data_IF_381333002742
#
_entry.id   IF_381333002742
#
_cell.length_a   1.000
_cell.length_b   1.000
_cell.length_c   1.000
_cell.angle_alpha   90.00
_cell.angle_beta   90.00
_cell.angle_gamma   90.00
#
_symmetry.space_group_name_H-M   'P 1'
#
loop_
_entity.id
_entity.type
_entity.pdbx_description
1 polymer ?
#
# COMPACT_ATOMS: atom_id res chain seq x y z
N UNK A 1 -14.57 15.99 -14.31
CA UNK A 1 -14.85 14.43 -13.78
C UNK A 1 -13.63 13.69 -14.72
N UNK A 2 -12.80 12.93 -13.81
CA UNK A 2 -11.94 12.42 -14.89
C UNK A 2 -12.31 10.82 -14.26
N UNK A 3 -12.27 10.12 -15.52
CA UNK A 3 -12.64 8.61 -15.14
C UNK A 3 -11.24 7.87 -15.04
N UNK A 4 -11.11 7.69 -13.67
CA UNK A 4 -9.85 6.93 -13.26
C UNK A 4 -10.36 5.79 -13.47
N UNK A 5 -9.72 4.88 -14.36
CA UNK A 5 -9.87 3.49 -14.67
C UNK A 5 -8.40 2.99 -14.08
N UNK A 6 -8.88 2.09 -12.93
CA UNK A 6 -7.84 1.44 -12.15
C UNK A 6 -7.81 0.30 -12.99
N UNK A 7 -8.14 0.15 -14.53
CA UNK A 7 -7.24 -1.44 -15.31
C UNK A 7 -5.93 -1.65 -14.59
N UNK A 8 -5.96 -3.11 -14.57
CA UNK A 8 -4.79 -3.63 -14.15
C UNK A 8 -4.56 -4.55 -15.63
N UNK A 9 -3.57 -4.33 -16.72
CA UNK A 9 -3.71 -5.03 -17.75
C UNK A 9 -2.26 -5.72 -17.89
N UNK A 10 -1.52 -5.65 -17.01
CA UNK A 10 0.19 -7.27 -16.60
C UNK A 10 -1.09 -8.08 -17.97
N UNK A 11 -0.32 -8.67 -18.84
CA UNK A 11 0.30 -9.52 -19.58
C UNK A 11 1.31 -10.06 -18.66
N UNK A 12 1.17 -10.94 -17.43
CA UNK A 12 2.56 -10.92 -16.49
C UNK A 12 3.59 -11.82 -17.74
N UNK A 13 4.30 -11.72 -17.66
CA UNK A 13 5.56 -12.49 -18.33
C UNK A 13 5.32 -13.68 -17.62
N UNK A 14 5.17 -14.64 -18.66
CA UNK A 14 4.99 -16.10 -17.93
C UNK A 14 6.09 -16.96 -16.47
N UNK A 15 7.81 -16.14 -16.95
CA UNK A 15 8.36 -16.28 -16.02
C UNK A 15 8.20 -16.05 -14.40
N UNK A 16 7.70 -14.54 -14.27
CA UNK A 16 7.89 -14.23 -13.39
C UNK A 16 6.70 -14.63 -12.02
N UNK A 17 5.49 -14.95 -12.72
CA UNK A 17 3.86 -15.30 -12.22
C UNK A 17 4.84 -16.81 -11.28
N UNK A 18 5.88 -17.59 -12.18
CA UNK A 18 6.22 -19.49 -11.24
C UNK A 18 6.99 -18.73 -10.23
N UNK A 19 8.30 -17.51 -10.97
CA UNK A 19 8.94 -17.53 -9.89
C UNK A 19 8.83 -16.75 -8.68
N UNK A 20 7.55 -16.07 -8.52
CA UNK A 20 6.90 -15.65 -7.33
C UNK A 20 6.05 -16.95 -6.83
N UNK A 21 5.55 -17.70 -7.19
CA UNK A 21 4.61 -18.77 -6.67
C UNK A 21 6.02 -19.69 -5.82
N UNK A 22 6.47 -19.94 -6.47
CA UNK A 22 8.17 -20.51 -5.79
C UNK A 22 8.28 -20.11 -4.69
N UNK A 23 9.19 -18.31 -4.65
CA UNK A 23 9.08 -17.88 -3.28
C UNK A 23 8.16 -18.07 -2.11
N UNK A 24 6.90 -18.28 -2.89
CA UNK A 24 5.56 -17.61 -1.48
C UNK A 24 5.56 -19.56 -1.04
N UNK A 25 5.66 -20.70 -1.84
CA UNK A 25 5.94 -22.10 -1.59
C UNK A 25 7.46 -22.48 -0.65
N UNK A 26 8.10 -21.47 -0.28
CA UNK A 26 9.67 -21.96 0.24
C UNK A 26 9.14 -21.15 1.38
N UNK A 27 8.46 -19.89 2.00
CA UNK A 27 7.73 -19.36 3.20
C UNK A 27 6.92 -20.16 3.19
N UNK A 28 5.75 -20.81 3.04
CA UNK A 28 5.22 -21.75 3.25
C UNK A 28 5.94 -23.63 3.94
N UNK A 29 6.78 -23.74 3.89
CA UNK A 29 7.60 -24.79 4.30
C UNK A 29 8.39 -23.91 5.12
N UNK A 30 8.74 -22.76 5.36
CA UNK A 30 9.03 -22.66 6.61
C UNK A 30 8.46 -22.14 8.10
N UNK A 31 7.20 -22.16 7.36
CA UNK A 31 6.41 -21.84 8.57
C UNK A 31 5.27 -20.54 8.37
N UNK A 32 6.04 -19.41 7.51
CA UNK A 32 5.40 -18.26 7.01
C UNK A 32 4.52 -18.55 5.72
N UNK A 33 3.55 -16.99 5.94
CA UNK A 33 2.69 -16.90 5.00
C UNK A 33 0.94 -17.17 5.44
N UNK A 34 0.12 -17.11 4.31
CA UNK A 34 -0.83 -17.18 4.75
C UNK A 34 -1.93 -17.87 3.92
N UNK A 35 -1.83 -19.61 4.19
CA UNK A 35 -2.07 -20.71 3.68
C UNK A 35 -1.90 -20.99 2.67
N UNK A 36 -2.42 -22.20 2.01
CA UNK A 36 -1.62 -23.12 1.02
C UNK A 36 -1.59 -22.19 -0.21
N UNK A 37 -2.63 -21.58 -0.13
CA UNK A 37 -3.12 -20.66 -1.56
C UNK A 37 -2.44 -19.04 -1.63
N UNK A 38 -1.85 -18.73 -2.49
CA UNK A 38 -0.80 -17.19 -2.41
C UNK A 38 -2.17 -16.35 -3.31
N UNK A 39 -2.88 -16.99 -4.48
CA UNK A 39 -3.91 -16.36 -5.14
C UNK A 39 -5.09 -15.79 -3.88
N UNK A 40 -5.33 -16.74 -3.35
CA UNK A 40 -6.26 -16.86 -2.05
C UNK A 40 -6.25 -15.78 -1.33
N UNK A 41 -4.50 -15.48 -0.83
CA UNK A 41 -4.47 -14.66 0.01
C UNK A 41 -3.98 -12.89 -0.72
N UNK A 42 -3.59 -13.27 -1.57
CA UNK A 42 -3.82 -11.76 -2.78
C UNK A 42 -4.79 -11.33 -3.01
N UNK A 43 -6.00 -12.58 -2.95
CA UNK A 43 -7.54 -11.90 -2.96
C UNK A 43 -7.91 -10.75 -1.62
N UNK A 44 -7.52 -11.02 -0.86
CA UNK A 44 -7.61 -10.46 0.43
C UNK A 44 -7.51 -9.39 1.23
N UNK A 45 -5.85 -9.40 0.55
CA UNK A 45 -5.25 -7.53 0.57
C UNK A 45 -4.83 -7.00 -1.11
N UNK A 46 -5.14 -7.32 -1.92
CA UNK A 46 -5.47 -6.48 -3.23
C UNK A 46 -6.56 -6.13 -3.95
N UNK A 47 -7.21 -4.88 -4.24
CA UNK A 47 -8.30 -4.56 -3.94
C UNK A 47 -8.61 -5.17 -5.92
N UNK A 48 -9.67 -5.42 -5.86
CA UNK A 48 -10.28 -6.30 -7.55
C UNK A 48 -10.43 -5.00 -8.55
N UNK A 49 -10.12 -5.06 -9.41
CA UNK A 49 -10.41 -4.41 -10.77
C UNK A 49 -12.19 -4.12 -10.62
N UNK A 50 -11.90 -2.28 -10.82
CA UNK A 50 -13.22 -1.94 -10.84
C UNK A 50 -12.93 -0.55 -11.82
N UNK A 51 -13.74 0.21 -12.08
CA UNK A 51 -13.99 1.49 -12.21
C UNK A 51 -14.42 2.28 -11.23
N UNK A 52 -13.82 3.40 -10.90
CA UNK A 52 -14.35 4.50 -10.16
C UNK A 52 -14.14 6.14 -10.64
N UNK A 53 -15.14 6.82 -10.44
CA UNK A 53 -15.07 8.12 -10.87
C UNK A 53 -14.51 9.23 -9.58
N UNK A 54 -13.05 9.22 -9.39
CA UNK A 54 -12.49 10.55 -8.58
C UNK A 54 -12.64 12.21 -8.62
N UNK A 55 -13.06 12.69 -7.47
CA UNK A 55 -12.91 13.95 -7.32
C UNK A 55 -11.31 14.19 -7.76
N UNK A 56 -11.56 15.66 -8.61
CA UNK A 56 -10.15 16.07 -8.77
C UNK A 56 -9.49 16.66 -7.83
N UNK A 57 -8.54 16.62 -6.93
CA UNK A 57 -7.37 16.54 -6.05
C UNK A 57 -6.29 17.47 -6.26
N UNK A 58 -5.45 18.09 -5.47
CA UNK A 58 -4.45 18.30 -5.05
C UNK A 58 -3.85 17.44 -3.91
N UNK A 59 -2.89 16.51 -4.43
CA UNK A 59 -2.66 15.46 -3.26
C UNK A 59 -1.29 15.90 -2.63
N UNK A 60 -1.14 15.44 -1.30
CA UNK A 60 0.68 15.74 -0.86
C UNK A 60 1.60 14.63 -1.67
N UNK A 61 2.85 15.57 -1.72
CA UNK A 61 3.66 15.20 -2.44
C UNK A 61 4.07 13.83 -1.63
N UNK A 62 4.65 14.05 -0.44
CA UNK A 62 4.91 13.04 0.96
C UNK A 62 3.54 13.34 1.68
N UNK A 63 3.98 11.98 2.49
CA UNK A 63 2.72 11.72 3.37
C UNK A 63 3.26 12.57 4.99
N UNK A 64 2.07 12.73 5.69
CA UNK A 64 2.71 13.22 6.99
C UNK A 64 2.31 12.45 8.18
N UNK A 65 2.95 12.23 9.37
CA UNK A 65 2.58 11.55 10.67
C UNK A 65 1.74 12.10 11.02
N UNK A 66 0.67 11.17 11.29
CA UNK A 66 -0.28 11.61 12.21
C UNK A 66 0.18 12.24 13.66
N UNK A 67 -0.55 13.09 13.81
CA UNK A 67 -0.80 14.05 14.99
C UNK A 67 -1.43 13.80 16.11
N UNK A 68 -2.44 13.02 16.06
CA UNK A 68 -3.81 12.97 16.74
C UNK A 68 -4.08 11.24 16.28
N UNK A 69 -5.07 10.81 17.33
CA UNK A 69 -5.15 9.46 17.10
C UNK A 69 -6.30 9.20 15.17
N UNK A 70 -5.80 8.68 14.82
CA UNK A 70 -6.50 7.97 13.37
C UNK A 70 -8.01 8.59 13.42
N UNK A 71 -8.80 8.17 14.51
CA UNK A 71 -9.99 8.62 14.20
C UNK A 71 -10.22 10.03 14.46
N UNK A 72 -9.42 11.11 14.87
CA UNK A 72 -9.71 12.71 15.22
C UNK A 72 -8.69 13.28 14.08
N UNK A 73 -7.49 12.79 13.25
CA UNK A 73 -7.05 13.10 12.44
C UNK A 73 -7.63 13.81 10.95
N UNK A 74 -9.07 13.27 10.78
CA UNK A 74 -9.88 14.48 9.96
C UNK A 74 -10.53 15.96 10.39
N UNK A 75 -10.53 16.04 11.88
CA UNK A 75 -10.83 17.38 12.23
C UNK A 75 -9.76 17.80 12.40
N UNK A 76 -8.59 17.81 12.30
CA UNK A 76 -6.77 17.85 12.19
C UNK A 76 -6.69 18.69 11.01
N UNK A 77 -7.37 17.86 9.99
CA UNK A 77 -6.68 17.87 8.40
C UNK A 77 -7.88 19.17 7.88
N UNK A 78 -9.07 18.86 8.38
CA UNK A 78 -10.56 19.65 8.12
C UNK A 78 -10.29 21.47 8.80
N UNK A 79 -9.48 21.43 10.08
CA UNK A 79 -9.07 23.17 10.44
C UNK A 79 -7.76 23.26 9.47
N UNK A 80 -7.22 23.10 8.68
CA UNK A 80 -6.62 23.25 7.78
C UNK A 80 -6.72 23.22 6.35
N UNK A 81 -8.21 23.27 5.88
CA UNK A 81 -9.08 23.16 4.33
C UNK A 81 -8.37 21.63 3.95
N UNK A 82 -7.58 20.91 4.64
CA UNK A 82 -7.67 19.80 4.28
C UNK A 82 -8.31 18.49 4.41
N UNK A 83 -8.24 17.54 3.65
CA UNK A 83 -9.11 15.86 4.06
C UNK A 83 -8.34 14.80 3.96
N UNK A 84 -8.85 13.82 4.70
CA UNK A 84 -8.28 12.82 4.70
C UNK A 84 -8.55 12.29 2.73
N UNK A 85 -7.08 11.43 1.97
CA UNK A 85 -8.03 10.82 0.95
C UNK A 85 -8.63 10.06 0.80
N UNK A 86 -9.35 9.19 0.03
CA UNK A 86 -10.19 8.10 -0.26
C UNK A 86 -9.19 6.78 -0.20
N UNK A 87 -9.66 5.27 0.09
CA UNK A 87 -8.64 4.68 -0.67
C UNK A 87 -8.56 4.55 -2.30
N UNK A 88 -9.38 4.92 -2.84
CA UNK A 88 -9.47 5.20 -4.29
C UNK A 88 -8.68 6.27 -4.78
N UNK A 89 -8.57 6.99 -4.41
CA UNK A 89 -7.46 8.12 -4.51
C UNK A 89 -6.13 7.87 -4.11
N UNK A 90 -6.23 7.44 -2.78
CA UNK A 90 -5.01 6.92 -2.42
C UNK A 90 -4.15 6.09 -3.41
N UNK A 91 -4.89 4.50 -3.92
CA UNK A 91 -4.51 3.76 -5.00
C UNK A 91 -4.40 4.24 -6.48
N UNK A 92 -5.18 5.68 -6.84
CA UNK A 92 -4.77 5.78 -7.84
C UNK A 92 -3.30 7.19 -8.42
N UNK A 93 -3.38 7.85 -6.91
CA UNK A 93 -2.02 8.44 -6.82
C UNK A 93 -0.92 6.99 -6.73
N UNK A 94 -0.97 5.89 -5.99
CA UNK A 94 0.20 5.23 -6.03
C UNK A 94 0.20 4.49 -6.91
N UNK A 95 -0.76 4.34 -8.00
CA UNK A 95 -0.16 3.86 -9.56
C UNK A 95 -0.28 4.94 -10.14
N UNK A 96 -0.54 5.80 -10.36
CA UNK A 96 -0.23 6.64 -11.15
C UNK A 96 -0.61 6.85 -12.47
N UNK A 97 -1.53 5.63 -12.98
CA UNK A 97 -1.59 5.55 -14.62
C UNK A 97 -1.03 4.02 -14.53
N UNK A 98 -0.40 3.47 -13.88
CA UNK A 98 0.12 1.78 -13.85
C UNK A 98 -0.82 1.43 -13.58
N UNK A 99 -0.73 0.35 -14.48
CA UNK A 99 -1.77 -1.27 -14.76
C UNK A 99 -1.07 -2.56 -13.82
N UNK A 100 -0.39 -1.93 -13.05
CA UNK A 100 0.68 -2.90 -13.04
C UNK A 100 0.93 -3.49 -11.08
N UNK A 101 1.26 -4.19 -11.01
CA UNK A 101 1.81 -5.00 -9.33
C UNK A 101 1.79 -3.97 -8.31
N UNK A 102 3.24 -3.16 -9.20
CA UNK A 102 3.66 -2.03 -8.46
C UNK A 102 3.75 -0.62 -8.90
N UNK A 103 4.22 -0.06 -8.82
CA UNK A 103 3.40 1.71 -9.38
C UNK A 103 5.17 1.69 -10.75
N UNK A 104 6.53 0.91 -10.16
CA UNK A 104 7.27 0.73 -11.15
C UNK A 104 7.39 -0.37 -12.25
N UNK A 105 6.20 -1.72 -12.15
CA UNK A 105 5.76 -2.83 -13.19
C UNK A 105 5.24 -3.66 -12.15
N UNK A 106 5.40 -5.04 -13.07
CA UNK A 106 4.89 -6.45 -12.57
C UNK A 106 6.23 -7.25 -11.59
N UNK A 107 7.25 -7.05 -12.16
CA UNK A 107 8.51 -7.37 -11.40
C UNK A 107 8.56 -7.12 -9.79
N UNK A 108 8.57 -7.92 -9.42
CA UNK A 108 9.17 -8.09 -7.55
C UNK A 108 10.46 -8.44 -7.23
N UNK A 109 11.12 -7.32 -6.48
CA UNK A 109 12.87 -7.48 -6.16
C UNK A 109 12.99 -8.53 -5.61
N UNK A 110 13.33 -9.97 -6.35
CA UNK A 110 13.46 -11.05 -5.55
C UNK A 110 15.00 -11.50 -5.03
N UNK A 111 15.51 -10.07 -5.24
CA UNK A 111 16.77 -10.20 -4.83
C UNK A 111 17.17 -10.08 -3.77
N UNK A 112 16.21 -9.01 -2.76
CA UNK A 112 16.43 -8.39 -1.46
C UNK A 112 14.77 -8.23 -1.03
N UNK A 113 15.15 -7.61 0.29
CA UNK A 113 13.60 -7.15 1.08
C UNK A 113 13.20 -5.96 0.68
N UNK A 114 12.66 -5.20 0.98
CA UNK A 114 12.27 -3.47 0.67
C UNK A 114 12.66 -3.12 2.58
N UNK A 115 13.89 -3.32 2.61
CA UNK A 115 14.51 -2.74 4.09
C UNK A 115 15.72 -2.64 3.56
N UNK A 116 16.71 -1.82 4.75
CA UNK A 116 18.15 -1.60 4.74
C UNK A 116 18.58 -0.77 2.89
N UNK A 117 18.33 -1.67 1.93
CA UNK A 117 18.63 -1.12 0.86
C UNK A 117 17.79 0.18 0.03
N UNK A 118 18.16 1.24 -0.18
CA UNK A 118 17.56 2.02 -0.66
C UNK A 118 17.83 2.68 -2.34
N UNK A 119 17.66 1.54 -2.82
CA UNK A 119 18.29 1.62 -4.52
C UNK A 119 17.54 1.65 -5.28
N UNK A 120 16.35 0.46 -4.89
CA UNK A 120 15.54 -0.05 -5.75
C UNK A 120 14.76 0.96 -6.12
N UNK A 121 13.59 0.63 -6.85
CA UNK A 121 12.81 1.48 -7.47
C UNK A 121 11.77 2.08 -6.52
N UNK A 122 11.35 0.87 -5.49
CA UNK A 122 10.60 1.67 -4.55
C UNK A 122 10.54 3.41 -3.78
N UNK A 123 12.18 3.32 -3.68
CA UNK A 123 12.56 4.82 -3.40
C UNK A 123 12.48 5.86 -4.67
N UNK A 124 11.96 5.76 -5.70
CA UNK A 124 11.91 6.67 -6.86
C UNK A 124 10.72 7.09 -6.85
N UNK A 125 10.09 8.37 -7.37
CA UNK A 125 8.76 9.18 -7.42
C UNK A 125 8.23 8.69 -8.45
N UNK A 126 6.67 8.61 -8.11
CA UNK A 126 5.97 7.76 -9.27
C UNK A 126 6.12 8.75 -10.25
N UNK A 127 4.89 8.46 -11.56
CA UNK A 127 4.53 9.16 -12.50
C UNK A 127 3.84 10.36 -12.04
N UNK A 128 3.55 11.11 -11.26
CA UNK A 128 2.71 12.35 -10.72
C UNK A 128 3.90 13.28 -9.69
N UNK A 129 5.00 12.59 -9.14
CA UNK A 129 6.18 13.05 -8.88
C UNK A 129 6.04 12.67 -6.97
N UNK A 130 5.14 11.84 -6.83
CA UNK A 130 4.66 11.55 -5.74
C UNK A 130 5.74 10.33 -4.83
N UNK A 131 6.47 10.51 -3.44
CA UNK A 131 6.94 9.63 -2.80
C UNK A 131 5.71 8.79 -1.99
N UNK A 132 5.49 7.67 -2.56
CA UNK A 132 4.19 6.90 -2.15
C UNK A 132 4.38 5.24 -2.08
N UNK A 133 3.95 4.18 -1.00
CA UNK A 133 4.33 2.97 -1.15
C UNK A 133 6.04 2.73 -1.17
N UNK A 134 6.55 3.32 -0.71
CA UNK A 134 8.15 3.18 -0.90
C UNK A 134 9.01 2.30 0.45
N UNK A 135 8.61 2.11 1.61
CA UNK A 135 8.99 1.49 3.07
C UNK A 135 7.46 1.09 3.90
N UNK A 136 8.13 -0.33 3.71
CA UNK A 136 7.00 -1.43 4.42
C UNK A 136 6.65 -0.67 5.73
N UNK A 137 7.54 0.09 6.78
CA UNK A 137 7.33 0.43 8.07
C UNK A 137 6.49 2.37 7.78
N UNK A 138 6.08 2.29 6.35
CA UNK A 138 4.94 3.80 6.32
C UNK A 138 3.99 3.36 5.91
N UNK A 139 3.01 2.73 6.87
CA UNK A 139 1.56 2.98 6.70
C UNK A 139 0.42 4.17 6.75
N UNK A 140 0.09 3.90 5.54
CA UNK A 140 -1.03 5.20 5.41
C UNK A 140 -2.56 4.65 5.57
N UNK A 141 -3.12 5.87 6.20
CA UNK A 141 -4.32 5.88 6.30
C UNK A 141 -5.16 6.35 5.38
N UNK A 142 -6.15 6.26 5.53
CA UNK A 142 -7.61 6.65 4.23
C UNK A 142 -8.81 7.18 4.98
N UNK A 143 -9.33 8.15 4.16
CA UNK A 143 -10.73 8.02 4.95
C UNK A 143 -11.90 6.32 5.13
N UNK A 144 -11.28 5.53 4.32
CA UNK A 144 -11.29 4.04 5.18
C UNK A 144 -11.07 3.82 5.93
N UNK A 145 -11.77 3.31 6.67
CA UNK A 145 -10.97 2.88 8.13
C UNK A 145 -10.97 1.32 8.27
N UNK A 146 -11.42 0.49 7.10
CA UNK A 146 -11.42 -1.01 7.26
C UNK A 146 -9.97 -1.34 6.39
N UNK A 147 -9.38 -0.52 5.83
CA UNK A 147 -8.03 -1.02 5.11
C UNK A 147 -6.81 -0.10 5.57
N UNK A 148 -5.67 -0.64 5.10
CA UNK A 148 -4.58 0.52 5.59
C UNK A 148 -3.58 0.43 4.45
N UNK A 149 -2.54 1.22 3.73
CA UNK A 149 -1.99 1.00 2.96
C UNK A 149 -0.28 1.06 2.76
N UNK A 150 0.30 0.82 1.54
CA UNK A 150 1.74 1.69 1.82
C UNK A 150 2.40 1.25 2.54
N UNK A 151 2.46 0.20 3.27
CA UNK A 151 3.37 -0.69 4.55
C UNK A 151 2.29 -1.46 5.64
N UNK A 152 3.15 -2.28 6.43
CA UNK A 152 2.63 -3.20 7.30
C UNK A 152 3.06 -2.75 9.06
N UNK A 153 3.45 -2.12 8.50
CA UNK A 153 4.38 -1.71 9.84
C UNK A 153 5.87 -2.81 10.36
N UNK A 154 6.18 -2.90 8.79
CA UNK A 154 7.57 -3.87 8.80
C UNK A 154 6.96 -5.49 8.98
N UNK A 155 5.77 -5.78 9.46
CA UNK A 155 5.74 -7.00 9.95
C UNK A 155 6.14 -8.19 9.10
N UNK A 156 5.92 -8.06 7.77
CA UNK A 156 6.58 -9.03 6.64
C UNK A 156 7.71 -8.89 6.45
N UNK A 157 8.31 -8.04 6.94
CA UNK A 157 10.23 -7.91 6.40
C UNK A 157 10.63 -8.82 8.00
N UNK A 158 10.26 -8.27 9.30
CA UNK A 158 10.71 -8.42 10.41
C UNK A 158 10.39 -9.76 10.25
N UNK A 159 9.44 -10.86 10.47
CA UNK A 159 8.69 -11.38 10.70
C UNK A 159 9.01 -12.63 8.94
N UNK A 160 9.95 -11.97 8.52
CA UNK A 160 10.79 -12.94 7.36
C UNK A 160 9.92 -14.11 6.79
N UNK A 161 8.80 -13.07 6.40
CA UNK A 161 8.05 -13.93 5.43
C UNK A 161 8.03 -14.66 3.70
N UNK A 162 9.68 -14.18 3.12
CA UNK A 162 9.95 -14.38 2.18
C UNK A 162 9.79 -13.46 1.51
N UNK A 163 10.46 -12.79 0.03
CA UNK A 163 10.15 -11.92 -0.38
C UNK A 163 9.00 -11.37 -0.98
N UNK A 164 8.02 -12.40 -2.02
CA UNK A 164 7.15 -11.48 -2.56
C UNK A 164 6.34 -11.06 -1.06
N UNK A 165 5.77 -11.99 -0.22
CA UNK A 165 5.19 -11.05 0.86
C UNK A 165 5.62 -9.78 1.53
N UNK A 166 7.09 -9.76 1.80
CA UNK A 166 8.04 -8.53 1.93
C UNK A 166 7.50 -7.38 1.03
N UNK A 167 6.93 -7.63 -0.62
CA UNK A 167 6.82 -6.77 -1.20
C UNK A 167 5.74 -6.17 -1.37
N UNK A 168 4.38 -7.20 -0.67
CA UNK A 168 3.25 -6.81 -1.30
C UNK A 168 2.61 -5.49 -0.69
N UNK A 169 3.08 -5.29 0.68
CA UNK A 169 2.27 -4.12 1.07
C UNK A 169 2.27 -2.54 0.29
N UNK A 170 3.20 -2.60 -0.39
CA UNK A 170 3.99 -1.67 -1.24
C UNK A 170 3.57 -1.88 -2.79
N UNK A 171 2.26 -2.69 -2.93
CA UNK A 171 1.15 -2.95 -4.19
C UNK A 171 0.89 -1.45 -4.18
N UNK A 172 0.11 -1.63 -5.57
CA UNK A 172 -0.63 -0.51 -6.13
C UNK A 172 -1.77 -0.27 -5.79
N UNK A 173 -2.62 -1.65 -5.54
CA UNK A 173 -3.89 -1.71 -5.03
C UNK A 173 -3.67 -2.49 -3.73
N UNK A 174 -2.60 -2.42 -2.85
CA UNK A 174 -2.57 -3.22 -1.53
C UNK A 174 -3.24 -2.24 -0.76
N UNK A 175 -4.33 -3.40 -0.02
CA UNK A 175 -5.25 -2.91 1.54
C UNK A 175 -5.22 -3.87 2.21
N UNK A 176 -4.79 -3.18 3.23
CA UNK A 176 -4.10 -4.56 4.33
C UNK A 176 -5.57 -4.51 5.41
N UNK A 177 -6.23 -5.65 4.74
CA UNK A 177 -8.19 -5.24 6.15
C UNK A 177 -7.27 -5.64 7.20
N UNK A 178 -5.70 -6.04 7.80
CA UNK A 178 -5.56 -6.97 9.14
C UNK A 178 -5.34 -5.82 9.64
N UNK A 179 -4.33 -4.29 9.21
CA UNK A 179 -4.30 -3.74 10.09
C UNK A 179 -5.00 -2.68 11.21
N UNK A 180 -6.35 -2.35 10.64
CA UNK A 180 -7.16 -1.63 11.63
C UNK A 180 -7.54 -1.51 12.71
N UNK A 181 -7.41 -3.23 13.31
CA UNK A 181 -7.81 -3.29 14.64
C UNK A 181 -6.52 -3.19 15.56
N UNK A 182 -5.57 -3.10 14.53
CA UNK A 182 -4.47 -2.54 15.57
C UNK A 182 -4.45 -0.70 15.44
N UNK A 183 -4.61 -0.60 14.28
CA UNK A 183 -3.86 0.90 14.15
C UNK A 183 -5.89 1.94 15.10
N UNK A 184 -6.66 1.17 15.07
CA UNK A 184 -8.08 2.15 15.56
C UNK A 184 -8.04 1.54 17.10
N UNK A 185 -8.36 0.42 17.06
CA UNK A 185 -7.63 -0.52 18.68
C UNK A 185 -7.11 0.26 19.86
N UNK A 186 -6.90 -0.69 20.74
CA UNK A 186 -6.20 -0.52 22.45
C UNK A 186 -4.91 -0.96 21.76
N UNK A 187 -4.36 -1.59 20.88
CA UNK A 187 -3.23 -2.16 20.84
C UNK A 187 -1.67 -1.11 20.09
N UNK A 188 -2.97 -0.22 19.45
CA UNK A 188 -2.35 1.09 18.69
C UNK A 188 -2.15 2.25 19.37
N UNK A 189 -2.47 2.13 20.44
CA UNK A 189 -3.33 3.52 21.76
C UNK A 189 -1.80 3.92 21.72
N UNK A 190 -1.36 4.86 21.36
CA UNK A 190 -0.75 6.02 21.50
C UNK A 190 0.66 6.00 20.32
N UNK A 191 0.42 4.72 19.67
CA UNK A 191 1.52 4.86 18.13
C UNK A 191 1.08 5.70 16.80
N UNK A 192 0.14 6.58 16.94
CA UNK A 192 -0.25 7.37 16.12
C UNK A 192 0.60 8.01 15.04
N UNK A 193 1.77 8.08 15.65
CA UNK A 193 2.95 8.92 15.05
C UNK A 193 3.74 7.65 14.19
N UNK A 194 3.57 6.37 14.21
CA UNK A 194 4.33 5.10 13.56
C UNK A 194 3.41 5.40 12.04
N UNK A 195 1.75 6.05 12.32
CA UNK A 195 1.28 5.86 11.11
C UNK A 195 1.32 7.46 10.09
N UNK A 196 0.67 7.36 9.00
CA UNK A 196 0.73 8.63 7.87
C UNK A 196 -0.63 8.88 7.59
N UNK A 197 -1.04 10.03 7.14
CA UNK A 197 -2.04 10.05 5.32
C UNK A 197 -1.29 10.68 4.83
N UNK A 198 -2.09 10.95 3.67
CA UNK A 198 -1.71 12.05 2.77
C UNK A 198 -2.86 13.34 2.31
N UNK A 199 -2.27 14.05 2.50
CA UNK A 199 -3.79 15.08 2.67
C UNK A 199 -4.40 15.69 1.06
N UNK A 200 -5.55 15.45 1.24
CA UNK A 200 -5.70 16.48 -0.26
C UNK A 200 -6.53 17.16 -0.14
N UNK A 201 -6.98 18.42 -0.83
CA UNK A 201 -7.49 19.61 -1.45
C UNK A 201 -8.17 18.73 -2.60
N UNK A 202 -9.87 19.37 -2.27
CA UNK A 202 -10.61 18.94 -3.28
C UNK A 202 -11.09 20.45 -4.26
N UNK A 203 -10.70 20.37 -5.65
CA UNK A 203 -11.02 21.08 -6.60
C UNK A 203 -12.16 21.61 -7.09
#
# INVERSE_FOLDING_TARGET
>A
MVDAVVTCAGTSVPGTAMVTTADYAESLQQGFGHGPDLRAHLAQVLSPRRCVTLATVLMAVEDENLIESPADMPEVLAARGLRMPSSDEWEHACGAGADTLFRWGDDCPLDRIPYGDRTGPEQQLNAFGLRIAYDTYRAEVTSDTAVVHGGDGGESVCGGYGQVLAWLPLATANRNPFMPEFVYGPDGEGLCEDFSTRPVLTL
#
